data_IF_329979086478
#
_entry.id   IF_329979086478
#
_cell.length_a   1.000
_cell.length_b   1.000
_cell.length_c   1.000
_cell.angle_alpha   90.00
_cell.angle_beta   90.00
_cell.angle_gamma   90.00
#
_symmetry.space_group_name_H-M   'P 1'
#
loop_
_entity.id
_entity.type
_entity.pdbx_description
1 polymer ?
#
# COMPACT_ATOMS: atom_id res chain seq x y z
N UNK A 1 -0.12 1.27 18.83
CA UNK A 1 0.50 2.16 18.10
C UNK A 1 0.30 2.53 16.54
N UNK A 2 0.27 4.21 15.92
CA UNK A 2 -0.07 4.17 14.42
C UNK A 2 0.62 4.97 14.23
N UNK A 3 1.04 5.07 12.80
CA UNK A 3 2.44 6.20 12.15
C UNK A 3 0.88 6.74 11.58
N UNK A 4 1.91 8.02 10.65
CA UNK A 4 0.52 8.79 9.68
C UNK A 4 0.60 8.08 8.76
N UNK A 5 1.22 7.44 8.06
CA UNK A 5 0.88 7.11 6.73
C UNK A 5 -0.49 5.39 7.15
N UNK A 6 -0.01 4.93 8.15
CA UNK A 6 -1.08 4.15 8.68
C UNK A 6 -2.43 4.13 9.05
N UNK A 7 -2.40 5.30 9.28
CA UNK A 7 -3.55 6.42 9.55
C UNK A 7 -4.72 6.55 8.19
N UNK A 8 -3.93 6.96 6.92
CA UNK A 8 -4.36 7.05 5.67
C UNK A 8 -4.38 5.33 4.94
N UNK A 9 -3.49 4.24 5.49
CA UNK A 9 -3.69 2.99 5.24
C UNK A 9 -5.14 1.92 6.04
N UNK A 10 -5.40 3.01 6.66
CA UNK A 10 -6.74 2.10 7.82
C UNK A 10 -8.26 2.50 7.03
N UNK A 11 -7.84 3.79 6.38
CA UNK A 11 -9.20 4.75 6.11
C UNK A 11 -8.94 4.27 4.57
N UNK A 12 -8.09 3.61 3.77
CA UNK A 12 -7.93 3.14 2.51
C UNK A 12 -7.66 4.13 1.44
N UNK A 13 -6.67 4.99 1.64
CA UNK A 13 -6.32 6.70 1.04
C UNK A 13 -5.19 6.57 0.72
N UNK A 14 -4.49 5.51 0.61
CA UNK A 14 -3.10 5.43 0.98
C UNK A 14 -2.56 4.56 -0.90
N UNK A 15 -1.57 5.06 -1.23
CA UNK A 15 -1.15 4.65 -2.49
C UNK A 15 -1.33 3.20 -2.90
N UNK A 16 -1.42 2.28 -2.50
CA UNK A 16 -1.54 1.04 -2.08
C UNK A 16 -2.56 0.35 -2.77
N UNK A 17 -3.52 0.98 -1.96
CA UNK A 17 -5.46 0.82 -2.12
C UNK A 17 -5.17 1.69 -3.28
N UNK A 18 -4.79 2.96 -3.77
CA UNK A 18 -5.61 3.82 -4.84
C UNK A 18 -4.39 2.98 -6.53
N UNK A 19 -3.50 2.22 -6.12
CA UNK A 19 -2.83 1.50 -7.30
C UNK A 19 -3.77 0.00 -7.42
N UNK A 20 -4.20 -0.28 -6.63
CA UNK A 20 -4.97 -1.58 -6.73
C UNK A 20 -6.30 -1.12 -7.29
N UNK A 21 -7.04 0.11 -6.51
CA UNK A 21 -8.52 0.93 -7.96
C UNK A 21 -8.13 1.05 -9.04
N UNK A 22 -7.22 1.45 -9.48
CA UNK A 22 -6.54 1.99 -10.83
C UNK A 22 -6.22 0.87 -11.41
N UNK A 23 -5.54 -0.72 -11.24
CA UNK A 23 -5.54 -1.68 -11.97
C UNK A 23 -6.67 -2.22 -11.94
N UNK A 24 -7.73 -2.40 -10.77
CA UNK A 24 -9.09 -3.14 -11.22
C UNK A 24 -10.24 -2.11 -12.30
N UNK A 25 -9.79 -0.76 -12.29
CA UNK A 25 -10.88 0.08 -12.82
C UNK A 25 -10.73 0.06 -14.27
N UNK A 26 -9.19 0.19 -14.45
CA UNK A 26 -8.93 0.64 -16.16
C UNK A 26 -8.78 -0.90 -16.92
N UNK A 27 -9.62 -0.76 -18.17
CA UNK A 27 -9.55 -2.23 -18.99
C UNK A 27 -8.35 -2.56 -19.59
N UNK A 28 -7.63 -1.12 -20.07
CA UNK A 28 -6.35 -1.64 -20.27
C UNK A 28 -5.47 -2.32 -19.27
N UNK A 29 -5.40 -2.56 -18.00
CA UNK A 29 -4.63 -3.09 -16.67
C UNK A 29 -5.45 -4.36 -16.53
N UNK A 30 -6.57 -4.82 -17.09
CA UNK A 30 -7.46 -5.85 -16.92
C UNK A 30 -6.35 -7.18 -16.80
N UNK A 31 -5.49 -7.65 -17.60
CA UNK A 31 -4.50 -8.46 -17.55
C UNK A 31 -3.68 -8.25 -16.78
N UNK A 32 -3.15 -6.94 -15.96
CA UNK A 32 -2.09 -7.38 -15.25
C UNK A 32 -2.88 -7.62 -13.55
N UNK A 33 -3.96 -7.03 -13.69
CA UNK A 33 -4.57 -6.76 -12.30
C UNK A 33 -4.85 -7.59 -10.89
N UNK A 34 -4.60 -8.92 -11.57
CA UNK A 34 -4.03 -9.63 -10.75
C UNK A 34 -2.64 -10.21 -9.46
N UNK A 35 -2.06 -9.77 -10.76
CA UNK A 35 -0.48 -9.66 -9.97
C UNK A 35 -0.13 -8.19 -9.41
N UNK A 36 -0.99 -7.12 -9.87
CA UNK A 36 -0.51 -5.47 -8.85
C UNK A 36 -1.52 -5.84 -7.42
N UNK A 37 -2.85 -6.76 -7.35
CA UNK A 37 -3.41 -6.95 -6.54
C UNK A 37 -3.00 -7.65 -5.16
N UNK A 38 -1.96 -8.33 -6.11
CA UNK A 38 -0.82 -9.58 -4.85
C UNK A 38 0.07 -8.83 -3.99
N UNK A 39 0.95 -7.82 -5.33
CA UNK A 39 1.68 -7.01 -5.18
C UNK A 39 1.32 -5.89 -4.09
N UNK A 40 0.39 -5.41 -3.84
CA UNK A 40 -0.31 -4.17 -3.19
C UNK A 40 -0.66 -5.57 -1.74
N UNK A 41 -0.76 -6.25 -2.00
CA UNK A 41 -1.02 -6.97 -0.49
C UNK A 41 0.25 -7.28 0.26
N UNK A 42 0.96 -7.85 -0.45
CA UNK A 42 2.28 -8.18 0.04
C UNK A 42 3.12 -6.77 0.56
N UNK A 43 2.72 -5.68 -0.01
CA UNK A 43 3.14 -4.24 0.97
C UNK A 43 2.44 -4.09 1.69
N UNK A 44 1.23 -4.22 2.02
CA UNK A 44 0.20 -4.04 3.30
C UNK A 44 1.00 -4.97 4.43
N UNK A 45 1.31 -6.31 3.70
CA UNK A 45 2.08 -6.98 5.10
C UNK A 45 3.29 -6.83 5.72
N UNK A 46 4.22 -6.03 4.53
CA UNK A 46 5.21 -5.80 5.08
C UNK A 46 4.99 -4.28 5.43
N UNK A 47 4.29 -3.58 5.41
CA UNK A 47 3.90 -1.52 5.96
C UNK A 47 3.49 -2.60 7.68
N UNK A 48 2.36 -3.59 7.87
CA UNK A 48 2.14 -3.83 9.36
C UNK A 48 2.89 -4.42 10.17
N UNK A 49 4.20 -5.38 8.94
CA UNK A 49 4.73 -5.75 10.33
C UNK A 49 6.10 -4.63 10.61
N UNK A 50 6.55 -3.50 9.69
CA UNK A 50 7.76 -2.80 9.70
C UNK A 50 6.90 -1.99 11.26
N UNK A 51 5.89 -1.31 10.88
CA UNK A 51 5.22 -0.14 12.05
C UNK A 51 5.08 -1.31 13.53
N UNK A 52 4.40 -2.60 13.22
CA UNK A 52 4.83 -3.00 14.57
C UNK A 52 5.79 -3.57 15.22
N UNK A 53 7.18 -3.57 14.31
CA UNK A 53 8.84 -3.46 14.93
C UNK A 53 9.32 -2.18 15.26
N UNK A 54 9.04 -1.64 14.75
CA UNK A 54 9.75 0.02 14.24
C UNK A 54 9.08 1.07 14.76
N UNK A 55 7.52 0.94 14.82
CA UNK A 55 6.79 1.91 15.66
C UNK A 55 7.35 3.73 14.43
N UNK A 56 7.55 3.39 13.82
CA UNK A 56 7.90 4.57 12.23
C UNK A 56 7.48 3.84 10.78
N UNK A 57 7.33 4.80 9.72
CA UNK A 57 7.00 4.35 8.69
C UNK A 57 7.91 4.06 7.88
N UNK A 58 8.00 2.98 6.76
CA UNK A 58 8.80 2.51 6.32
C UNK A 58 9.30 3.88 5.61
N UNK A 59 10.89 3.39 5.44
CA UNK A 59 11.69 4.17 4.92
C UNK A 59 11.15 4.70 3.49
N UNK A 60 10.56 3.87 2.52
CA UNK A 60 10.32 4.14 0.86
C UNK A 60 9.12 4.96 1.56
N UNK A 61 8.33 5.17 2.39
CA UNK A 61 6.98 5.86 2.40
C UNK A 61 8.16 7.67 2.88
N UNK A 62 8.84 7.76 4.00
CA UNK A 62 9.50 8.89 4.19
C UNK A 62 10.43 9.27 3.53
N UNK A 63 10.78 7.91 2.72
CA UNK A 63 11.78 8.95 1.81
C UNK A 63 11.17 9.59 -0.02
N UNK A 64 10.08 9.29 -0.34
CA UNK A 64 9.49 9.40 -1.48
C UNK A 64 9.59 11.09 -1.61
N UNK A 65 10.01 10.71 -2.87
CA UNK A 65 10.42 12.19 -4.06
C UNK A 65 10.64 12.14 -4.62
#
# INVERSE_FOLDING_TARGET
MTTPFDMVVLNTLDRFHLVEAVARRVPKLAPMAAYVVQSVRDKLIEHRDYISRYGEDMLEIRNWG
#
